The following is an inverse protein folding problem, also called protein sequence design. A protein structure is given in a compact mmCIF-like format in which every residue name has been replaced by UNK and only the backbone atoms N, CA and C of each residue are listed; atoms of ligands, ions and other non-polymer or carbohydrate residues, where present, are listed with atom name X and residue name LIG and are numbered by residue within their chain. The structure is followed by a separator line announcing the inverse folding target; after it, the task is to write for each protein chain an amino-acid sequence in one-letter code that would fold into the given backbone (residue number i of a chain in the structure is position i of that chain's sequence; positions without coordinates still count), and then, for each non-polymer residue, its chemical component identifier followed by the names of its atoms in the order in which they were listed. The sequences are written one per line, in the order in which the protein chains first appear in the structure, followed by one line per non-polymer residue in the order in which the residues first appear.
data_IF_424221931183
#
_entry.id   IF_424221931183
#
_cell.length_a   1.000
_cell.length_b   1.000
_cell.length_c   1.000
_cell.angle_alpha   90.00
_cell.angle_beta   90.00
_cell.angle_gamma   90.00
#
_symmetry.space_group_name_H-M   'P 1'
#
loop_
_entity.id
_entity.type
_entity.pdbx_description
1 polymer ?
#
# COMPACT_ATOMS: atom_id res chain seq x y z
N UNK A 1 -4.95 -2.42 24.87
CA UNK A 1 -4.51 -1.11 24.54
C UNK A 1 -4.60 -1.11 23.05
N UNK A 2 -4.06 -2.00 22.36
CA UNK A 2 -3.49 -2.31 21.08
C UNK A 2 -5.03 -2.01 20.00
N UNK A 3 -5.70 -3.05 20.38
CA UNK A 3 -6.86 -2.89 20.29
C UNK A 3 -7.81 -1.83 19.71
N UNK A 4 -7.58 -0.65 20.96
CA UNK A 4 -8.60 0.52 21.26
C UNK A 4 -8.00 1.20 19.74
N UNK A 5 -6.66 1.23 20.11
CA UNK A 5 -5.81 2.44 18.65
C UNK A 5 -6.21 2.18 17.58
N UNK A 6 -6.00 0.43 16.93
CA UNK A 6 -6.43 0.01 16.00
C UNK A 6 -7.55 0.27 15.85
N UNK A 7 -8.77 0.36 16.29
CA UNK A 7 -10.47 1.00 16.20
C UNK A 7 -10.32 2.35 16.10
N UNK A 8 -9.56 3.05 16.73
CA UNK A 8 -9.56 4.56 16.28
C UNK A 8 -8.55 5.23 15.23
N UNK A 9 -8.19 4.50 14.87
CA UNK A 9 -7.12 4.59 13.56
C UNK A 9 -8.39 4.17 11.82
N UNK A 10 -8.96 3.40 12.45
CA UNK A 10 -10.18 2.64 11.41
C UNK A 10 -10.60 4.07 11.01
N UNK A 11 -11.64 4.33 12.49
CA UNK A 11 -12.55 5.22 12.41
C UNK A 11 -12.03 6.78 12.21
N UNK A 12 -10.74 6.88 12.20
CA UNK A 12 -10.46 8.45 11.83
C UNK A 12 -10.15 8.24 10.55
N UNK A 13 -9.76 6.93 9.59
CA UNK A 13 -9.78 6.85 8.24
C UNK A 13 -10.93 6.91 7.90
N UNK A 14 -12.47 6.34 7.85
CA UNK A 14 -13.53 6.78 7.61
C UNK A 14 -13.91 7.80 7.86
N UNK A 15 -14.10 8.35 9.13
CA UNK A 15 -14.63 10.28 9.31
C UNK A 15 -13.69 10.95 8.87
N UNK A 16 -12.26 10.36 7.90
CA UNK A 16 -11.57 11.60 6.87
C UNK A 16 -10.40 12.35 8.29
N UNK A 17 -10.31 12.39 9.09
CA UNK A 17 -9.86 12.28 10.22
C UNK A 17 -7.80 12.12 9.69
N UNK A 18 -8.10 10.92 9.10
CA UNK A 18 -6.63 10.55 8.64
C UNK A 18 -6.80 10.23 6.78
N UNK A 19 -5.99 11.23 6.59
CA UNK A 19 -6.65 11.37 4.59
C UNK A 19 -5.58 10.54 3.88
N UNK A 20 -4.44 10.71 4.22
CA UNK A 20 -3.07 9.65 3.44
C UNK A 20 -2.88 8.45 4.23
N UNK A 21 -2.67 7.00 3.35
CA UNK A 21 -2.07 6.14 3.87
C UNK A 21 -0.58 6.05 2.90
N UNK A 22 -0.06 5.64 4.27
CA UNK A 22 1.75 5.64 4.10
C UNK A 22 2.53 4.59 4.21
N UNK A 23 3.60 4.04 3.31
CA UNK A 23 3.93 2.71 3.68
C UNK A 23 4.94 2.89 4.63
N UNK A 24 5.42 3.64 4.45
CA UNK A 24 7.29 3.83 5.56
C UNK A 24 7.72 2.55 4.88
N UNK A 25 7.85 2.59 3.45
CA UNK A 25 8.97 1.35 3.22
C UNK A 25 10.18 1.14 3.65
N UNK A 26 10.61 0.57 4.29
CA UNK A 26 12.17 0.30 4.96
C UNK A 26 12.50 -1.23 4.70
N UNK A 27 12.99 -1.24 3.47
CA UNK A 27 14.10 -2.50 3.03
C UNK A 27 15.11 -2.93 3.85
N UNK A 28 15.13 -3.91 4.55
CA UNK A 28 16.79 -4.24 5.60
C UNK A 28 16.87 -5.79 4.32
N UNK A 29 18.51 -5.82 4.99
CA UNK A 29 19.07 -7.13 4.79
C UNK A 29 18.25 -8.03 5.71
N UNK A 30 18.46 -9.85 5.31
CA UNK A 30 18.35 -10.88 6.22
C UNK A 30 19.55 -10.59 7.13
N UNK A 31 20.48 -10.48 7.21
CA UNK A 31 21.51 -10.29 7.95
C UNK A 31 21.00 -9.09 9.27
N UNK A 32 20.42 -8.02 8.69
CA UNK A 32 20.41 -6.86 9.47
C UNK A 32 19.26 -7.45 10.73
N UNK A 33 18.06 -7.94 10.28
CA UNK A 33 16.99 -8.54 10.30
C UNK A 33 17.27 -9.61 11.44
N UNK A 34 17.96 -10.90 10.90
CA UNK A 34 18.60 -11.86 12.12
C UNK A 34 18.78 -11.39 12.85
N UNK A 35 19.28 -10.35 13.31
CA UNK A 35 19.93 -9.80 14.75
C UNK A 35 18.79 -10.06 15.93
N UNK A 36 19.47 -9.46 17.03
CA UNK A 36 18.35 -9.76 18.37
C UNK A 36 18.10 -8.63 18.16
N UNK A 37 16.48 -8.37 18.92
CA UNK A 37 15.39 -7.30 18.77
C UNK A 37 16.32 -6.37 19.52
N UNK A 38 16.66 -6.03 20.16
CA UNK A 38 17.45 -4.88 20.25
C UNK A 38 18.46 -3.94 19.45
N UNK A 39 18.96 -5.14 18.46
CA UNK A 39 19.96 -4.49 17.41
C UNK A 39 19.30 -4.69 16.26
N UNK A 40 18.33 -5.29 15.80
CA UNK A 40 17.70 -4.84 14.60
C UNK A 40 17.01 -4.11 14.25
N UNK A 41 17.14 -3.46 13.14
CA UNK A 41 16.30 -2.04 12.40
C UNK A 41 15.04 -2.10 12.62
N UNK A 42 14.52 -1.76 13.05
CA UNK A 42 13.13 -1.24 12.87
C UNK A 42 12.79 -0.96 11.45
N UNK A 43 11.38 -1.59 10.88
CA UNK A 43 10.64 -1.28 9.84
C UNK A 43 10.34 -2.48 8.64
N UNK A 44 10.02 -2.59 7.97
CA UNK A 44 9.30 -3.89 6.76
C UNK A 44 9.14 -2.98 5.77
N UNK A 45 9.32 -3.64 4.01
CA UNK A 45 8.79 -3.47 3.29
C UNK A 45 7.36 -3.33 3.08
N UNK A 46 6.60 -2.30 2.51
CA UNK A 46 5.85 -2.55 2.59
C UNK A 46 4.86 -1.76 0.69
N UNK A 47 5.85 -1.48 -0.09
CA UNK A 47 5.20 -1.06 -1.07
C UNK A 47 4.20 -2.07 -2.06
N UNK A 48 4.61 -3.35 -2.33
CA UNK A 48 4.18 -4.24 -3.11
C UNK A 48 2.97 -4.72 -2.33
N UNK A 49 2.85 -4.48 -0.89
CA UNK A 49 1.64 -4.68 -0.39
C UNK A 49 0.57 -4.20 -0.15
N UNK A 50 0.88 -2.26 0.18
CA UNK A 50 -0.30 -1.58 0.62
C UNK A 50 -1.40 -1.16 -0.12
N UNK A 51 -1.57 -1.54 -1.41
CA UNK A 51 -3.16 -1.43 -2.21
C UNK A 51 -3.50 -2.69 -1.70
N UNK A 52 -3.38 -3.76 -1.82
CA UNK A 52 -3.84 -5.39 -1.56
C UNK A 52 -4.24 -5.36 -0.04
N UNK A 53 -3.31 -4.89 1.10
CA UNK A 53 -3.69 -4.47 2.47
C UNK A 53 -4.85 -3.61 2.29
N UNK A 54 -4.85 -2.73 1.99
CA UNK A 54 -5.81 -1.39 2.04
C UNK A 54 -7.31 -2.27 1.71
N UNK A 55 -7.14 -2.90 0.38
CA UNK A 55 -8.50 -3.73 -0.32
C UNK A 55 -8.82 -4.94 0.71
N UNK A 56 -8.37 -5.50 1.30
CA UNK A 56 -8.33 -7.35 2.33
C UNK A 56 -8.88 -6.41 3.50
N UNK A 57 -8.14 -5.53 3.81
CA UNK A 57 -8.07 -5.09 5.19
C UNK A 57 -9.61 -3.61 5.91
N UNK A 58 -9.58 -2.60 4.89
CA UNK A 58 -10.21 -2.10 4.73
C UNK A 58 -11.40 -2.11 4.23
N UNK A 59 -11.18 -2.49 2.83
CA UNK A 59 -12.74 -2.76 2.04
C UNK A 59 -13.48 -3.79 2.48
N UNK A 60 -12.78 -4.60 1.66
CA UNK A 60 -14.02 -5.89 2.45
C UNK A 60 -14.46 -6.46 3.85
N UNK A 61 -13.78 -5.18 4.17
CA UNK A 61 -14.54 -4.97 5.88
C UNK A 61 -15.09 -3.83 6.08
N UNK A 62 -15.58 -3.69 5.03
CA UNK A 62 -16.50 -2.59 5.01
C UNK A 62 -16.65 -0.88 5.64
N UNK A 63 -15.22 -0.45 5.83
CA UNK A 63 -14.62 0.20 6.44
C UNK A 63 -14.49 1.72 5.94
N UNK A 64 -13.85 1.21 4.34
CA UNK A 64 -13.58 1.95 3.29
C UNK A 64 -14.58 2.12 2.24
N UNK A 65 -15.04 2.65 1.19
CA UNK A 65 -15.09 2.33 0.03
C UNK A 65 -13.83 1.83 -0.79
N UNK A 66 -13.70 1.29 -1.93
CA UNK A 66 -12.67 1.30 -2.93
C UNK A 66 -12.40 2.80 -3.19
N UNK A 67 -12.96 3.43 -3.55
CA UNK A 67 -12.81 5.00 -4.27
C UNK A 67 -11.96 6.14 -2.66
N UNK A 68 -12.69 5.54 -1.57
CA UNK A 68 -12.03 6.27 -0.27
C UNK A 68 -10.54 5.68 -0.26
N UNK A 69 -9.92 4.57 -0.58
CA UNK A 69 -9.03 4.05 -0.15
C UNK A 69 -8.14 4.27 -1.32
N UNK A 70 -8.71 4.85 -2.53
CA UNK A 70 -8.06 5.11 -3.57
C UNK A 70 -7.43 6.47 -3.27
N UNK A 71 -8.14 7.19 -2.72
CA UNK A 71 -7.96 9.03 -2.65
C UNK A 71 -6.58 8.82 -1.78
N UNK A 72 -6.99 7.90 -0.91
CA UNK A 72 -6.19 8.05 0.07
C UNK A 72 -4.61 7.86 -0.43
N UNK A 73 -4.54 6.47 -1.66
CA UNK A 73 -3.20 6.82 -1.76
C UNK A 73 -2.42 7.38 -3.29
N UNK A 74 -3.47 8.07 -3.34
CA UNK A 74 -3.22 8.97 -4.79
C UNK A 74 -3.42 10.67 -4.81
N UNK A 75 -4.84 10.85 -4.97
CA UNK A 75 -5.01 12.49 -5.08
C UNK A 75 -4.47 13.05 -3.95
N UNK A 76 -4.56 12.50 -2.60
CA UNK A 76 -4.82 12.96 -1.37
C UNK A 76 -2.53 13.19 -1.04
N UNK A 77 -2.25 12.04 -1.11
CA UNK A 77 -0.88 12.71 -0.99
C UNK A 77 0.00 13.68 -2.29
N UNK A 78 -0.54 13.57 -3.24
CA UNK A 78 -0.84 14.44 -4.83
C UNK A 78 -0.69 16.00 -4.31
N UNK A 79 -2.10 15.62 -3.32
CA UNK A 79 -2.34 17.30 -2.87
C UNK A 79 -1.64 17.74 -1.75
N UNK A 80 -0.91 16.86 -1.13
CA UNK A 80 -0.27 17.55 -0.10
C UNK A 80 1.56 17.72 -0.61
N UNK A 81 1.95 16.92 -1.31
CA UNK A 81 3.03 17.09 -2.11
C UNK A 81 2.96 18.11 -3.51
N UNK A 82 1.93 18.83 -3.18
CA UNK A 82 1.63 19.76 -4.80
C UNK A 82 2.23 19.26 -6.23
N UNK A 83 1.95 18.00 -6.32
CA UNK A 83 2.01 16.98 -7.49
C UNK A 83 1.26 16.92 -8.37
N UNK A 84 1.73 17.03 -9.90
CA UNK A 84 0.17 16.90 -10.97
C UNK A 84 -0.36 15.42 -10.97
N UNK A 85 0.12 14.33 -10.82
CA UNK A 85 -0.19 12.97 -10.08
C UNK A 85 -1.60 12.72 -9.35
N UNK A 86 -1.92 11.45 -9.68
CA UNK A 86 -2.86 11.47 -8.73
C UNK A 86 -4.38 11.07 -9.44
N UNK A 87 -4.41 11.60 -10.41
CA UNK A 87 -5.88 11.80 -11.33
C UNK A 87 -5.70 11.57 -12.51
N UNK A 88 -6.32 10.44 -12.95
CA UNK A 88 -6.77 10.54 -14.35
C UNK A 88 -7.99 11.97 -15.46
N UNK A 89 -6.87 12.58 -15.77
CA UNK A 89 -7.12 14.22 -16.81
C UNK A 89 -6.06 13.64 -17.91
N UNK A 90 -7.28 14.74 -18.81
CA UNK A 90 -6.11 15.03 -20.06
C UNK A 90 -5.41 15.76 -19.83
N UNK A 91 -4.14 16.08 -20.25
CA UNK A 91 -2.85 16.46 -20.46
C UNK A 91 -2.28 16.60 -19.12
N UNK A 92 -2.79 15.61 -18.23
CA UNK A 92 -1.97 15.49 -17.12
C UNK A 92 -0.99 14.25 -17.15
N UNK A 93 0.24 13.72 -16.57
CA UNK A 93 0.77 12.45 -16.76
C UNK A 93 0.28 11.32 -16.55
N UNK A 94 0.27 10.54 -17.42
CA UNK A 94 -0.38 9.33 -17.24
C UNK A 94 0.62 7.78 -16.31
N UNK A 95 0.48 8.10 -15.27
CA UNK A 95 0.98 7.09 -14.21
C UNK A 95 -0.35 6.57 -13.66
N UNK A 96 -0.42 5.42 -14.14
CA UNK A 96 -1.67 4.60 -13.90
C UNK A 96 -1.35 3.61 -13.58
N UNK A 97 -2.05 2.69 -12.73
CA UNK A 97 -2.20 1.66 -12.24
C UNK A 97 -3.51 0.55 -12.68
N UNK A 98 -3.54 -0.22 -13.01
CA UNK A 98 -4.28 -1.21 -13.60
C UNK A 98 -4.33 -2.78 -12.51
N UNK A 99 -5.10 -2.88 -11.83
CA UNK A 99 -5.55 -3.58 -10.60
C UNK A 99 -6.72 -4.25 -10.54
N UNK A 100 -6.90 -5.89 -10.41
CA UNK A 100 -8.44 -6.31 -10.28
C UNK A 100 -8.52 -6.83 -8.64
N UNK A 101 -9.73 -6.47 -8.45
CA UNK A 101 -9.69 -6.20 -7.13
C UNK A 101 -10.39 -7.35 -6.35
N UNK A 102 -10.70 -8.09 -6.96
CA UNK A 102 -11.28 -8.99 -6.51
C UNK A 102 -10.28 -10.42 -6.63
N UNK A 103 -9.12 -10.44 -7.29
CA UNK A 103 -8.41 -11.11 -7.43
C UNK A 103 -7.47 -11.64 -6.15
N UNK A 104 -7.65 -12.86 -5.72
CA UNK A 104 -6.74 -13.25 -4.53
C UNK A 104 -5.42 -13.97 -4.75
N UNK A 105 -4.58 -13.30 -4.25
CA UNK A 105 -3.40 -14.06 -4.40
C UNK A 105 -1.95 -14.07 -2.97
N UNK A 106 -1.25 -14.65 -2.94
CA UNK A 106 -0.34 -14.93 -2.07
C UNK A 106 0.99 -14.26 -2.12
N UNK A 107 1.49 -13.57 -1.16
CA UNK A 107 2.76 -12.79 -1.05
C UNK A 107 4.04 -13.79 -0.78
N UNK A 108 4.43 -14.12 -1.59
CA UNK A 108 5.17 -14.95 -2.16
C UNK A 108 6.66 -14.59 -2.92
N UNK A 109 6.10 -13.48 -3.76
CA UNK A 109 7.48 -13.06 -4.23
C UNK A 109 7.80 -11.91 -4.31
N UNK A 110 8.81 -11.08 -4.01
CA UNK A 110 8.65 -9.54 -3.86
C UNK A 110 9.73 -9.27 -5.44
N UNK A 111 9.75 -7.78 -5.75
CA UNK A 111 10.55 -7.22 -6.49
C UNK A 111 11.74 -6.37 -5.86
N UNK A 112 11.14 -6.15 -4.56
CA UNK A 112 12.58 -5.60 -3.90
C UNK A 112 13.05 -6.69 -3.26
N UNK A 113 14.74 -5.71 -3.53
CA UNK A 113 16.05 -7.08 -3.30
C UNK A 113 15.60 -7.73 -1.91
N UNK A 114 14.77 -6.72 -0.89
CA UNK A 114 14.60 -6.96 0.81
C UNK A 114 13.47 -7.61 0.69
N UNK A 115 13.38 -8.58 1.84
CA UNK A 115 11.82 -9.63 1.91
C UNK A 115 11.64 -9.35 3.21
N UNK A 116 11.95 -8.68 4.11
CA UNK A 116 11.86 -8.55 5.21
C UNK A 116 10.30 -8.09 5.42
N UNK A 117 9.01 -9.06 4.89
CA UNK A 117 8.14 -8.18 5.29
C UNK A 117 7.28 -9.14 5.87
N UNK A 118 6.25 -8.66 7.28
CA UNK A 118 5.43 -9.55 8.42
C UNK A 118 4.43 -10.56 7.06
N UNK A 119 3.77 -10.29 5.89
CA UNK A 119 2.94 -10.52 5.30
C UNK A 119 3.25 -11.67 4.02
N UNK A 120 4.40 -12.30 4.16
CA UNK A 120 4.75 -13.38 3.89
C UNK A 120 3.82 -14.91 3.91
N UNK A 121 3.31 -15.21 3.02
CA UNK A 121 2.24 -16.38 2.82
C UNK A 121 0.93 -15.56 3.01
N UNK A 122 0.67 -14.51 3.64
CA UNK A 122 -0.85 -13.74 3.21
C UNK A 122 -1.51 -14.01 2.05
N UNK A 123 -3.00 -14.30 1.84
CA UNK A 123 -3.48 -14.41 1.00
C UNK A 123 -4.25 -13.17 1.07
N UNK A 124 -3.55 -12.18 -0.36
CA UNK A 124 -4.89 -10.82 -0.16
C UNK A 124 -5.22 -10.84 -1.38
N UNK A 125 -6.65 -10.18 -1.03
CA UNK A 125 -7.03 -9.59 -2.39
C UNK A 125 -6.64 -7.94 -3.41
N UNK A 126 -6.85 -7.76 -4.29
CA UNK A 126 -6.48 -6.52 -4.66
C UNK A 126 -5.20 -6.89 -5.53
N UNK A 127 -4.87 -8.02 -6.89
CA UNK A 127 -3.61 -7.99 -7.98
C UNK A 127 -3.29 -6.72 -8.69
N UNK A 128 -2.45 -6.48 -8.70
CA UNK A 128 -2.16 -5.42 -9.65
C UNK A 128 -1.14 -6.33 -10.62
N UNK A 129 -1.65 -5.65 -11.92
CA UNK A 129 -1.49 -6.23 -13.68
C UNK A 129 -0.62 -5.67 -13.93
N UNK A 130 -0.88 -4.35 -14.25
CA UNK A 130 0.00 -3.30 -15.16
C UNK A 130 0.23 -1.92 -14.05
N UNK A 131 1.39 -1.38 -14.04
CA UNK A 131 2.18 -0.25 -13.98
C UNK A 131 2.18 0.50 -15.38
N UNK A 132 1.91 1.71 -16.02
CA UNK A 132 2.00 2.84 -16.81
C UNK A 132 2.97 3.82 -15.98
N UNK A 133 4.33 3.91 -15.97
CA UNK A 133 4.64 5.39 -15.62
C UNK A 133 5.65 5.84 -16.63
N UNK A 134 5.16 7.21 -16.63
CA UNK A 134 6.11 7.79 -18.06
C UNK A 134 5.73 7.49 -19.38
N UNK A 135 4.37 6.87 -19.28
CA UNK A 135 4.35 6.02 -20.91
C UNK A 135 4.57 5.03 -20.94
N UNK A 136 5.46 4.23 -19.86
CA UNK A 136 5.88 3.00 -20.32
C UNK A 136 5.06 1.94 -19.13
N UNK A 137 4.56 0.66 -20.09
CA UNK A 137 3.85 -0.21 -19.33
C UNK A 137 4.92 -1.30 -18.69
N UNK A 138 5.20 -1.90 -17.24
CA UNK A 138 4.72 -2.38 -16.80
C UNK A 138 3.98 -3.63 -16.44
N UNK A 139 4.12 -4.82 -16.94
CA UNK A 139 3.37 -6.09 -16.33
C UNK A 139 3.95 -6.51 -15.02
N UNK A 140 3.17 -6.78 -14.03
CA UNK A 140 3.76 -7.31 -12.89
C UNK A 140 3.17 -9.05 -12.47
#
# INVERSE_FOLDING_TARGET
PYRRQRQMCIRDRQEGTIEIIATDHAPHSKEEKDKPLDQAPSGITGIETSLALGVTELVEKGYLSMMQLLEKMTINPAKLYNMEQGRLQEGKPADVVLFDPEEEWEVKEYKSKATNSPFTGWKLKGKVKYTICDGKIIEL
#
